data_IF_007070046802
#
_entry.id   IF_007070046802
#
_cell.length_a   1.000
_cell.length_b   1.000
_cell.length_c   1.000
_cell.angle_alpha   90.00
_cell.angle_beta   90.00
_cell.angle_gamma   90.00
#
_symmetry.space_group_name_H-M   'P 1'
#
loop_
_entity.id
_entity.type
_entity.pdbx_description
1 polymer ?
#
# COMPACT_ATOMS: atom_id res chain seq x y z
N UNK A 1 44.48 -6.60 -54.74
CA UNK A 1 42.94 -6.66 -54.83
C UNK A 1 41.79 -7.43 -55.23
N UNK A 2 41.25 -8.53 -54.12
CA UNK A 2 39.86 -9.08 -54.31
C UNK A 2 39.76 -9.68 -53.05
N UNK A 3 38.05 -9.25 -52.58
CA UNK A 3 37.87 -9.59 -51.05
C UNK A 3 37.48 -11.31 -51.01
N UNK A 4 37.57 -12.13 -50.15
CA UNK A 4 36.41 -12.96 -49.65
C UNK A 4 36.62 -13.09 -47.91
N UNK A 5 35.31 -12.70 -47.92
CA UNK A 5 34.43 -12.87 -46.49
C UNK A 5 33.98 -14.60 -46.25
N UNK A 6 34.91 -15.21 -45.43
CA UNK A 6 34.20 -16.48 -44.72
C UNK A 6 34.50 -16.31 -43.32
N UNK A 7 33.71 -16.27 -41.95
CA UNK A 7 32.50 -16.67 -41.77
C UNK A 7 33.05 -17.80 -40.95
N UNK A 8 32.97 -17.60 -39.52
CA UNK A 8 33.00 -18.53 -38.60
C UNK A 8 32.33 -17.98 -37.04
N UNK A 9 31.15 -17.91 -37.25
CA UNK A 9 30.12 -18.57 -36.31
C UNK A 9 30.45 -18.21 -34.72
N UNK A 10 29.54 -16.68 -34.23
CA UNK A 10 28.86 -17.02 -33.24
C UNK A 10 28.59 -18.18 -32.11
N UNK A 11 29.14 -18.05 -30.88
CA UNK A 11 28.64 -19.07 -30.32
C UNK A 11 28.31 -18.00 -28.96
N UNK A 12 27.48 -17.32 -28.51
CA UNK A 12 26.97 -16.34 -27.88
C UNK A 12 26.46 -17.54 -26.37
N UNK A 13 27.43 -17.71 -25.82
CA UNK A 13 27.55 -18.11 -24.68
C UNK A 13 26.50 -17.46 -24.02
N UNK A 14 25.03 -18.09 -23.97
CA UNK A 14 24.11 -17.86 -22.74
C UNK A 14 24.30 -17.55 -21.46
N UNK A 15 25.04 -16.99 -20.77
CA UNK A 15 24.91 -16.58 -19.02
C UNK A 15 25.10 -15.08 -18.71
N UNK A 16 23.80 -14.77 -19.09
CA UNK A 16 23.59 -13.33 -18.01
C UNK A 16 22.37 -13.66 -17.31
N UNK A 17 21.82 -15.19 -17.19
CA UNK A 17 20.88 -14.85 -15.88
C UNK A 17 21.52 -15.15 -14.71
N UNK A 18 22.45 -16.04 -14.76
CA UNK A 18 22.82 -16.75 -13.32
C UNK A 18 23.69 -15.28 -12.44
N UNK A 19 24.37 -14.29 -13.00
CA UNK A 19 24.77 -13.51 -12.34
C UNK A 19 24.17 -12.56 -11.35
N UNK A 20 22.79 -12.42 -11.18
CA UNK A 20 21.88 -11.04 -10.89
C UNK A 20 21.53 -12.45 -9.31
N UNK A 21 21.17 -13.68 -9.56
CA UNK A 21 20.70 -14.79 -8.64
C UNK A 21 21.75 -15.19 -7.83
N UNK A 22 23.32 -15.12 -8.08
CA UNK A 22 24.14 -15.54 -7.27
C UNK A 22 24.41 -14.10 -6.25
N UNK A 23 24.16 -12.64 -6.73
CA UNK A 23 24.72 -11.78 -5.92
C UNK A 23 23.82 -11.99 -4.69
N UNK A 24 22.04 -12.34 -5.35
CA UNK A 24 21.16 -12.19 -3.72
C UNK A 24 21.43 -12.83 -3.19
N UNK A 25 21.66 -14.33 -3.46
CA UNK A 25 22.12 -15.01 -2.16
C UNK A 25 23.18 -14.83 -1.55
N UNK A 26 24.41 -14.04 -2.18
CA UNK A 26 25.69 -13.66 -1.56
C UNK A 26 25.10 -13.05 -0.43
N UNK A 27 24.48 -11.75 -0.51
CA UNK A 27 23.95 -10.63 -0.10
C UNK A 27 22.87 -11.46 0.85
N UNK A 28 22.07 -12.17 1.07
CA UNK A 28 20.93 -12.88 1.77
C UNK A 28 22.04 -13.94 2.47
N UNK A 29 23.36 -14.33 2.44
CA UNK A 29 24.41 -15.25 3.65
C UNK A 29 24.95 -14.45 4.15
N UNK A 30 25.11 -12.78 3.84
CA UNK A 30 25.85 -12.40 4.94
C UNK A 30 25.48 -11.68 5.53
N UNK A 31 23.95 -11.39 5.85
CA UNK A 31 22.46 -10.66 6.77
C UNK A 31 22.21 -11.99 7.68
N UNK A 32 21.91 -13.09 6.72
CA UNK A 32 21.98 -14.51 7.75
C UNK A 32 23.27 -14.66 8.71
N UNK A 33 24.57 -14.80 8.44
CA UNK A 33 25.45 -14.85 9.02
C UNK A 33 25.14 -13.68 10.18
N UNK A 34 25.17 -12.42 9.83
CA UNK A 34 25.20 -11.71 11.18
C UNK A 34 23.50 -11.56 12.10
N UNK A 35 22.79 -12.32 11.59
CA UNK A 35 21.25 -12.37 12.44
C UNK A 35 21.58 -13.66 13.46
N UNK A 36 22.54 -14.85 12.86
CA UNK A 36 23.09 -15.92 13.32
C UNK A 36 23.61 -15.65 14.21
N UNK A 37 24.68 -14.81 14.54
CA UNK A 37 25.40 -14.36 15.29
C UNK A 37 24.73 -13.79 16.52
N UNK A 38 23.53 -12.28 15.90
CA UNK A 38 23.15 -11.97 17.24
C UNK A 38 21.89 -13.01 18.15
N UNK A 39 21.23 -14.18 16.99
CA UNK A 39 20.88 -15.03 17.88
C UNK A 39 21.99 -16.00 19.00
N UNK A 40 22.73 -16.35 18.42
CA UNK A 40 23.89 -17.06 19.13
C UNK A 40 24.38 -16.19 20.16
N UNK A 41 24.57 -15.05 20.49
CA UNK A 41 25.47 -14.01 21.13
C UNK A 41 26.53 -14.45 20.81
N UNK A 42 27.07 -14.43 19.26
CA UNK A 42 28.83 -14.97 18.59
C UNK A 42 29.04 -12.84 18.72
N UNK A 43 30.62 -13.14 18.88
CA UNK A 43 31.64 -12.32 18.76
C UNK A 43 31.36 -11.79 17.07
N UNK A 44 31.04 -10.46 16.64
CA UNK A 44 31.77 -10.24 15.52
C UNK A 44 32.78 -9.32 15.10
N UNK A 45 33.40 -9.61 13.77
CA UNK A 45 34.83 -8.46 13.78
C UNK A 45 34.19 -7.78 13.37
N UNK A 46 34.10 -6.33 13.45
CA UNK A 46 34.15 -4.87 13.01
C UNK A 46 34.43 -4.90 11.07
N UNK A 47 35.70 -5.36 11.31
CA UNK A 47 36.41 -5.61 9.51
C UNK A 47 36.00 -6.60 8.81
N UNK A 48 35.09 -7.71 9.27
CA UNK A 48 33.99 -8.50 8.66
C UNK A 48 33.24 -8.66 8.10
N UNK A 49 32.69 -7.16 8.51
CA UNK A 49 31.15 -7.21 8.74
C UNK A 49 30.87 -5.67 8.32
N UNK A 50 31.55 -4.69 8.11
CA UNK A 50 31.21 -2.96 7.99
C UNK A 50 31.87 -3.01 7.16
N UNK A 51 31.53 -1.98 6.10
CA UNK A 51 32.40 -1.57 5.33
C UNK A 51 33.96 -0.18 4.98
N UNK A 52 34.77 -1.15 4.38
CA UNK A 52 35.97 -0.30 4.58
C UNK A 52 35.63 1.05 4.52
N UNK A 53 34.79 1.37 3.38
CA UNK A 53 34.53 2.88 3.10
C UNK A 53 33.70 3.58 3.75
N UNK A 54 32.55 2.59 4.85
CA UNK A 54 32.52 3.89 5.81
C UNK A 54 33.17 4.09 6.86
N UNK A 55 34.37 2.94 7.23
CA UNK A 55 34.98 3.04 8.00
C UNK A 55 35.94 4.30 8.34
N UNK A 56 36.65 4.51 7.09
CA UNK A 56 37.50 5.16 6.24
C UNK A 56 36.77 7.10 6.92
N UNK A 57 35.32 6.87 6.54
CA UNK A 57 34.49 8.00 6.14
C UNK A 57 34.22 8.73 7.46
N UNK A 58 34.40 7.72 8.35
CA UNK A 58 33.81 8.11 10.31
C UNK A 58 35.14 7.91 10.54
N UNK A 59 36.08 7.76 10.24
CA UNK A 59 37.41 8.01 11.19
C UNK A 59 37.73 7.34 12.06
N UNK A 60 36.87 5.74 11.75
CA UNK A 60 36.72 4.77 12.65
C UNK A 60 37.79 3.17 12.70
N UNK A 61 38.20 3.29 13.89
CA UNK A 61 39.38 1.99 14.02
C UNK A 61 38.34 0.71 14.39
N UNK A 62 37.99 -0.39 13.50
CA UNK A 62 37.93 -1.80 13.55
C UNK A 62 37.85 -1.90 14.74
N UNK A 63 39.43 -2.18 15.38
CA UNK A 63 40.06 -3.02 16.53
C UNK A 63 39.24 -1.98 17.62
N UNK A 64 38.53 -0.55 17.51
CA UNK A 64 37.82 0.64 18.81
C UNK A 64 36.78 0.06 19.06
N UNK A 65 35.99 -0.31 17.82
CA UNK A 65 34.51 -0.74 18.19
C UNK A 65 34.16 -2.07 17.96
N UNK A 66 32.43 -2.21 18.55
CA UNK A 66 31.93 -2.90 18.26
C UNK A 66 30.65 -3.34 17.18
N UNK A 67 30.43 -4.63 16.76
CA UNK A 67 28.99 -4.22 15.92
C UNK A 67 27.74 -4.60 17.08
N UNK A 68 26.98 -3.56 16.79
CA UNK A 68 26.28 -3.77 18.32
C UNK A 68 24.75 -4.76 17.77
N UNK A 69 24.28 -5.42 18.44
CA UNK A 69 23.40 -6.54 18.17
C UNK A 69 21.90 -6.65 19.23
N UNK A 70 20.93 -6.96 18.88
CA UNK A 70 20.05 -7.37 19.08
C UNK A 70 20.64 -8.46 19.76
N UNK A 71 19.52 -9.03 20.89
CA UNK A 71 19.31 -10.17 21.38
C UNK A 71 18.36 -11.01 21.06
N UNK A 72 18.21 -11.20 19.51
CA UNK A 72 16.82 -12.01 19.47
C UNK A 72 16.99 -13.49 20.17
N UNK A 73 15.68 -14.05 19.44
CA UNK A 73 15.63 -15.74 20.07
C UNK A 73 14.95 -16.05 18.67
N UNK A 74 15.14 -14.85 17.43
CA UNK A 74 15.23 -15.75 16.55
C UNK A 74 14.99 -14.44 15.10
N UNK A 75 14.96 -15.09 13.77
CA UNK A 75 14.65 -14.09 12.82
C UNK A 75 14.08 -14.58 11.39
N UNK A 76 13.49 -13.49 10.73
CA UNK A 76 13.66 -14.01 9.10
C UNK A 76 14.30 -13.34 8.01
N UNK A 77 14.09 -13.65 6.86
CA UNK A 77 14.64 -12.28 5.66
C UNK A 77 13.31 -12.22 5.41
N UNK A 78 12.94 -11.12 5.52
CA UNK A 78 11.62 -10.73 4.92
C UNK A 78 11.57 -10.80 3.67
N UNK A 79 12.47 -9.67 2.97
CA UNK A 79 12.77 -9.45 1.47
C UNK A 79 13.98 -9.13 1.37
N UNK A 80 14.35 -9.12 -0.28
CA UNK A 80 15.77 -8.85 -0.90
C UNK A 80 15.54 -7.81 -2.04
N UNK A 81 15.40 -6.36 -2.00
CA UNK A 81 14.88 -5.48 -2.93
C UNK A 81 15.70 -5.61 -4.09
N UNK A 82 16.86 -6.37 -4.30
CA UNK A 82 18.00 -6.09 -5.06
C UNK A 82 18.83 -4.93 -4.41
N UNK A 83 20.26 -4.34 -5.58
CA UNK A 83 20.86 -3.59 -5.30
C UNK A 83 21.63 -2.93 -3.93
N UNK A 84 21.47 -4.33 -3.37
CA UNK A 84 21.83 -4.35 -1.95
C UNK A 84 21.23 -4.25 -1.01
N UNK A 85 19.76 -3.72 -0.92
CA UNK A 85 18.78 -3.69 -0.20
C UNK A 85 18.41 -5.10 0.80
N UNK A 86 18.19 -5.41 1.92
CA UNK A 86 17.65 -6.52 2.16
C UNK A 86 17.04 -5.95 3.54
N UNK A 87 16.24 -6.79 3.85
CA UNK A 87 14.95 -6.54 5.29
C UNK A 87 14.71 -8.12 6.08
N UNK A 88 15.01 -7.96 7.03
CA UNK A 88 15.34 -8.55 7.99
C UNK A 88 13.85 -8.57 9.32
N UNK A 89 13.40 -9.49 9.66
CA UNK A 89 12.66 -9.14 10.91
C UNK A 89 13.62 -9.93 11.92
N UNK A 90 13.88 -9.47 13.47
CA UNK A 90 14.05 -10.53 14.36
C UNK A 90 13.27 -10.22 15.67
N UNK A 91 12.80 -11.33 16.52
CA UNK A 91 12.11 -11.23 17.52
C UNK A 91 12.91 -11.74 18.75
N UNK A 92 12.17 -11.33 20.20
CA UNK A 92 12.29 -11.41 21.58
C UNK A 92 11.46 -13.21 21.67
N UNK A 93 11.79 -13.13 22.71
CA UNK A 93 11.08 -14.03 23.54
C UNK A 93 9.65 -13.93 23.15
N UNK A 94 8.99 -15.22 23.06
CA UNK A 94 7.25 -15.09 22.81
C UNK A 94 6.72 -14.32 21.67
N UNK A 95 8.15 -13.82 20.97
CA UNK A 95 7.81 -12.79 20.38
C UNK A 95 7.07 -11.05 20.92
N UNK A 96 7.29 -11.41 22.25
CA UNK A 96 7.03 -10.36 22.85
C UNK A 96 7.70 -8.75 22.48
N UNK A 97 8.22 -8.74 21.00
CA UNK A 97 8.61 -7.76 20.56
C UNK A 97 9.19 -8.22 19.18
N UNK A 98 8.64 -7.72 17.67
CA UNK A 98 9.60 -7.92 16.55
C UNK A 98 9.76 -6.25 16.29
N UNK A 99 10.86 -6.72 15.31
CA UNK A 99 11.99 -5.22 14.78
C UNK A 99 11.75 -5.71 13.14
N UNK A 100 11.90 -4.89 12.50
CA UNK A 100 12.37 -4.95 11.09
C UNK A 100 13.50 -4.13 10.80
N UNK A 101 14.49 -4.95 10.92
CA UNK A 101 15.93 -4.35 10.06
C UNK A 101 16.08 -4.13 8.54
N UNK A 102 16.04 -2.85 8.05
CA UNK A 102 17.10 -3.10 6.91
C UNK A 102 18.62 -2.86 6.62
N UNK A 103 19.45 -3.60 5.81
CA UNK A 103 20.60 -3.46 5.70
C UNK A 103 20.49 -3.37 3.90
N UNK A 104 21.76 -2.83 3.87
CA UNK A 104 22.27 -2.05 2.79
C UNK A 104 23.70 -2.84 2.28
N UNK A 105 23.84 -3.84 1.57
CA UNK A 105 25.14 -4.44 1.09
C UNK A 105 25.77 -4.05 0.07
N UNK A 106 26.93 -3.84 0.42
CA UNK A 106 27.61 -3.63 -0.74
C UNK A 106 28.84 -3.76 -1.24
N UNK A 107 29.42 -3.79 -2.22
CA UNK A 107 30.86 -4.99 -2.81
C UNK A 107 31.99 -4.36 -2.59
N UNK A 108 32.67 -4.41 -2.02
CA UNK A 108 34.09 -3.64 -1.83
C UNK A 108 35.47 -4.75 -1.22
N UNK A 109 36.61 -4.08 -2.81
CA UNK A 109 37.23 -5.04 -2.32
C UNK A 109 37.41 -6.81 -2.50
N UNK A 110 36.40 -6.87 -3.17
CA UNK A 110 35.96 -8.71 -3.16
C UNK A 110 35.20 -9.34 -1.97
N UNK A 111 34.80 -8.78 -1.51
CA UNK A 111 33.85 -8.96 -0.41
C UNK A 111 32.06 -8.41 -0.21
N UNK A 112 31.55 -8.80 0.03
CA UNK A 112 30.19 -8.09 0.89
C UNK A 112 30.49 -7.71 2.24
N UNK A 113 29.91 -6.29 2.36
CA UNK A 113 29.57 -5.69 4.01
C UNK A 113 28.83 -4.96 3.99
N UNK A 114 28.21 -4.42 4.95
CA UNK A 114 27.02 -3.58 5.38
C UNK A 114 27.92 -2.31 5.68
N UNK A 115 26.31 -1.61 4.86
CA UNK A 115 27.10 0.11 5.53
C UNK A 115 25.37 0.55 5.92
N UNK A 116 26.06 0.55 7.13
CA UNK A 116 25.15 1.77 8.10
C UNK A 116 24.80 2.95 7.99
N UNK A 117 23.57 3.07 8.36
CA UNK A 117 22.71 3.81 7.64
C UNK A 117 23.31 5.37 8.98
N UNK A 118 23.68 4.97 10.10
CA UNK A 118 23.90 5.84 10.88
C UNK A 118 25.50 6.42 11.42
N UNK A 119 25.80 7.22 11.94
CA UNK A 119 27.12 7.63 12.93
C UNK A 119 27.36 6.44 13.84
N UNK A 120 28.64 6.27 14.18
CA UNK A 120 29.09 5.32 15.20
C UNK A 120 28.63 5.97 16.48
N UNK A 121 27.92 5.03 17.03
CA UNK A 121 28.14 5.48 18.72
C UNK A 121 28.78 5.80 19.31
N UNK A 122 28.50 6.93 20.30
CA UNK A 122 29.61 7.42 21.03
C UNK A 122 29.75 6.86 22.00
N UNK A 123 29.32 4.95 22.41
CA UNK A 123 29.39 4.20 23.03
C UNK A 123 30.38 3.10 22.53
N UNK A 124 31.27 3.45 21.02
CA UNK A 124 31.71 3.03 21.09
C UNK A 124 31.03 1.37 19.69
N UNK A 125 29.93 1.73 19.05
CA UNK A 125 29.06 0.56 18.70
C UNK A 125 29.03 0.90 17.59
N UNK A 126 28.43 -0.17 16.49
CA UNK A 126 28.17 0.46 15.27
C UNK A 126 27.12 -0.74 14.66
N UNK A 127 25.86 0.39 14.46
CA UNK A 127 24.49 -0.72 14.03
C UNK A 127 25.13 -1.08 12.38
N UNK A 128 24.99 -2.59 12.49
CA UNK A 128 25.06 -3.36 11.30
C UNK A 128 23.91 -2.91 9.66
N UNK A 129 22.45 -2.14 10.08
CA UNK A 129 21.57 -2.04 9.46
C UNK A 129 21.31 -0.75 9.11
N UNK A 130 21.20 0.27 8.32
CA UNK A 130 20.63 0.97 7.60
C UNK A 130 19.47 1.77 8.65
N UNK A 131 18.36 0.75 8.68
CA UNK A 131 17.01 1.42 9.54
C UNK A 131 16.32 0.44 10.30
N UNK A 132 15.79 1.18 11.45
CA UNK A 132 15.21 0.12 12.23
C UNK A 132 14.11 0.19 12.22
N UNK A 133 12.81 -0.66 12.21
CA UNK A 133 11.72 -0.23 12.48
C UNK A 133 11.05 -1.03 14.19
N UNK A 134 10.70 -0.30 15.64
CA UNK A 134 10.85 -1.19 16.22
C UNK A 134 9.07 -1.79 16.39
N UNK A 135 8.93 -2.50 17.47
CA UNK A 135 7.80 -3.02 17.82
C UNK A 135 6.90 -2.61 16.95
N UNK A 136 6.87 -3.40 15.75
CA UNK A 136 6.30 -3.70 14.63
C UNK A 136 5.14 -5.60 15.07
N UNK A 137 3.94 -5.07 14.25
CA UNK A 137 2.94 -6.34 14.34
C UNK A 137 3.32 -7.58 13.89
N UNK A 138 3.71 -8.65 14.41
CA UNK A 138 3.96 -9.99 13.94
C UNK A 138 2.80 -10.47 12.84
N UNK A 139 2.67 -10.30 11.48
CA UNK A 139 2.21 -10.43 10.58
C UNK A 139 2.44 -11.97 9.88
N UNK A 140 2.97 -12.65 10.66
CA UNK A 140 3.38 -14.16 10.50
C UNK A 140 2.43 -15.06 10.35
N UNK A 141 1.38 -15.43 9.66
CA UNK A 141 0.58 -15.91 9.13
C UNK A 141 0.23 -17.36 10.25
N UNK A 142 -0.24 -16.72 11.25
CA UNK A 142 -0.82 -17.67 12.57
C UNK A 142 -2.01 -17.77 12.23
N UNK A 143 -2.65 -18.86 11.80
CA UNK A 143 -3.99 -19.31 11.71
C UNK A 143 -4.74 -18.66 12.53
N UNK A 144 -5.73 -17.83 12.30
CA UNK A 144 -6.76 -17.89 13.32
C UNK A 144 -6.44 -16.80 14.03
N UNK A 145 -7.38 -15.73 14.25
CA UNK A 145 -7.22 -15.20 15.82
C UNK A 145 -9.05 -14.13 16.07
N UNK A 146 -9.28 -13.64 15.07
CA UNK A 146 -10.56 -12.72 15.25
C UNK A 146 -11.31 -12.83 14.05
N UNK A 147 -12.20 -13.06 13.66
CA UNK A 147 -13.49 -12.36 12.35
C UNK A 147 -12.57 -10.69 12.83
N UNK A 148 -12.62 -10.22 11.39
CA UNK A 148 -12.46 -8.84 11.31
C UNK A 148 -13.64 -8.38 11.49
N UNK A 149 -13.78 -7.02 11.92
CA UNK A 149 -15.15 -6.34 12.36
C UNK A 149 -16.06 -5.80 11.16
N UNK A 150 -17.07 -5.56 10.79
CA UNK A 150 -17.78 -4.82 9.38
C UNK A 150 -17.08 -3.78 9.09
N UNK A 151 -16.38 -2.83 10.05
CA UNK A 151 -15.44 -1.66 9.40
C UNK A 151 -14.20 -1.53 8.76
N UNK A 152 -13.53 -2.73 9.43
CA UNK A 152 -12.45 -3.41 8.93
C UNK A 152 -12.42 -4.14 7.97
N UNK A 153 -13.35 -4.97 7.89
CA UNK A 153 -13.70 -5.76 6.40
C UNK A 153 -14.00 -4.68 5.38
N UNK A 154 -15.04 -3.70 5.36
CA UNK A 154 -15.30 -2.69 4.85
C UNK A 154 -14.09 -2.17 3.96
N UNK A 155 -13.40 -1.59 4.92
CA UNK A 155 -12.28 -0.79 4.87
C UNK A 155 -10.99 -1.96 3.67
N UNK A 156 -10.59 -2.69 3.92
CA UNK A 156 -9.91 -3.62 3.52
C UNK A 156 -9.93 -3.83 1.94
N UNK A 157 -11.75 -4.21 1.93
CA UNK A 157 -12.34 -4.56 0.43
C UNK A 157 -12.21 -2.83 -0.30
N UNK A 158 -12.75 -1.92 0.44
CA UNK A 158 -12.92 -0.63 -0.28
C UNK A 158 -11.30 -0.10 -0.72
N UNK A 159 -10.40 -0.15 0.08
CA UNK A 159 -8.76 -0.25 -0.36
C UNK A 159 -8.30 -0.64 -1.68
N UNK A 160 -8.61 -2.02 -1.75
CA UNK A 160 -8.54 -3.14 -2.87
C UNK A 160 -9.02 -2.81 -3.78
N UNK A 161 -10.60 -2.70 -3.37
CA UNK A 161 -11.28 -1.84 -5.11
C UNK A 161 -10.67 -0.76 -5.39
N UNK A 162 -10.38 0.35 -4.54
CA UNK A 162 -9.72 1.58 -5.21
C UNK A 162 -9.04 1.38 -5.56
N UNK A 163 -7.81 0.94 -5.69
CA UNK A 163 -6.42 0.49 -6.34
C UNK A 163 -6.88 -0.42 -7.63
N UNK A 164 -7.54 -1.38 -7.82
CA UNK A 164 -8.27 -1.81 -9.06
C UNK A 164 -8.67 -0.88 -10.05
N UNK A 165 -9.27 0.15 -9.29
CA UNK A 165 -9.47 1.08 -10.27
C UNK A 165 -8.93 1.85 -10.62
N UNK A 166 -7.86 2.39 -9.63
CA UNK A 166 -7.31 3.77 -10.07
C UNK A 166 -5.41 3.79 -9.72
N UNK A 167 -5.30 2.51 -10.01
CA UNK A 167 -3.72 1.83 -10.10
C UNK A 167 -3.81 0.82 -10.58
N UNK A 168 -4.50 0.51 -11.94
CA UNK A 168 -4.25 -0.64 -13.12
C UNK A 168 -2.90 -0.85 -13.39
N UNK A 169 -2.21 0.42 -13.88
CA UNK A 169 -0.69 -0.14 -13.90
C UNK A 169 0.63 -0.87 -12.90
N UNK A 170 -0.15 -0.84 -12.10
CA UNK A 170 0.41 -1.51 -10.91
C UNK A 170 -0.13 -2.62 -9.94
N UNK A 171 -1.54 -2.69 -10.32
CA UNK A 171 -2.09 -3.10 -9.51
C UNK A 171 -1.64 -4.95 -9.08
N UNK A 172 -1.42 -5.16 -10.50
CA UNK A 172 -1.47 -7.01 -10.13
C UNK A 172 0.11 -7.40 -9.76
N UNK A 173 1.20 -6.30 -8.66
CA UNK A 173 2.13 -6.57 -8.09
C UNK A 173 1.94 -5.55 -6.75
N UNK A 174 1.25 -4.31 -7.13
CA UNK A 174 1.02 -3.82 -5.78
C UNK A 174 -0.08 -4.39 -4.65
N UNK A 175 -1.46 -5.07 -5.11
CA UNK A 175 -2.56 -5.56 -4.53
C UNK A 175 -1.63 -6.27 -4.06
N UNK A 176 -0.66 -7.36 -3.39
CA UNK A 176 -0.06 -8.63 -3.30
C UNK A 176 0.08 -8.16 -1.23
N UNK A 177 0.13 -6.17 -1.05
CA UNK A 177 0.08 -6.30 0.26
C UNK A 177 -2.17 -6.16 1.12
N UNK A 178 -2.42 -6.82 0.21
CA UNK A 178 -3.90 -7.06 0.71
C UNK A 178 -4.48 -8.32 0.50
N UNK A 179 -3.13 -9.22 0.15
CA UNK A 179 -3.69 -10.60 0.31
C UNK A 179 -3.26 -11.32 1.82
N UNK A 180 -3.52 -11.97 2.04
CA UNK A 180 -2.87 -12.97 4.11
C UNK A 180 -1.82 -13.84 3.24
N UNK A 181 -1.08 -13.13 4.45
CA UNK A 181 0.95 -14.19 4.31
C UNK A 181 -0.15 -15.46 4.34
N UNK A 182 -1.07 -15.90 5.57
CA UNK A 182 -1.08 -17.31 5.51
C UNK A 182 -1.55 -18.18 4.08
N UNK A 183 -2.56 -16.92 3.58
CA UNK A 183 -2.58 -17.96 2.30
C UNK A 183 -1.20 -18.78 1.38
N UNK A 184 -0.59 -17.03 1.20
CA UNK A 184 0.98 -18.08 0.53
C UNK A 184 1.66 -18.90 0.94
N UNK A 185 1.47 -19.24 1.77
CA UNK A 185 2.19 -20.21 3.12
C UNK A 185 1.30 -21.32 2.82
N UNK A 186 0.27 -21.17 3.37
CA UNK A 186 -0.41 -22.65 2.91
C UNK A 186 -0.68 -23.49 1.99
N UNK A 187 -0.36 -22.78 0.18
CA UNK A 187 -0.40 -23.43 -0.66
C UNK A 187 1.01 -23.17 -1.06
N UNK A 188 1.78 -22.74 -0.47
CA UNK A 188 3.68 -23.23 -1.42
C UNK A 188 3.80 -22.15 -1.98
N UNK A 189 3.74 -21.45 -2.12
CA UNK A 189 3.68 -19.94 -3.23
C UNK A 189 4.53 -19.23 -2.69
N UNK A 190 5.05 -18.61 -3.49
CA UNK A 190 6.02 -17.19 -3.45
C UNK A 190 5.29 -16.21 -3.69
N UNK A 191 4.86 -15.10 -2.91
CA UNK A 191 3.74 -13.95 -3.59
C UNK A 191 4.35 -13.62 -4.51
N UNK A 192 6.25 -13.19 -4.88
CA UNK A 192 6.48 -12.63 -5.81
C UNK A 192 6.28 -13.16 -6.92
N UNK A 193 6.15 -14.19 -7.28
CA UNK A 193 6.07 -14.97 -8.36
C UNK A 193 4.56 -14.63 -9.21
N UNK A 194 3.61 -14.56 -7.85
CA UNK A 194 2.41 -14.04 -8.42
C UNK A 194 1.81 -13.10 -8.72
N UNK A 195 1.32 -12.59 -9.68
CA UNK A 195 -0.17 -11.35 -9.95
C UNK A 195 -0.95 -11.22 -9.24
N UNK A 196 -1.75 -10.48 -8.55
CA UNK A 196 -3.27 -10.33 -8.27
C UNK A 196 -4.10 -10.24 -9.35
N UNK A 197 -4.65 -10.88 -9.71
CA UNK A 197 -5.77 -11.26 -10.22
C UNK A 197 -6.75 -9.63 -10.28
N UNK A 198 -6.92 -9.03 -11.85
CA UNK A 198 -7.84 -7.81 -11.58
C UNK A 198 -8.93 -7.61 -12.83
N UNK A 199 -10.19 -7.31 -12.87
CA UNK A 199 -11.12 -6.93 -13.76
C UNK A 199 -10.67 -5.77 -14.60
N UNK A 200 -9.63 -4.99 -14.53
CA UNK A 200 -9.74 -3.61 -14.78
C UNK A 200 -11.04 -2.88 -14.95
N UNK A 201 -11.40 -2.76 -13.59
CA UNK A 201 -13.18 -1.95 -13.94
C UNK A 201 -12.72 -0.42 -13.88
N UNK A 202 -13.81 0.13 -13.96
CA UNK A 202 -13.76 1.51 -14.73
C UNK A 202 -14.97 1.99 -13.26
N UNK A 203 -15.34 1.51 -12.02
CA UNK A 203 -15.93 1.38 -10.72
C UNK A 203 -16.20 0.41 -9.98
N UNK A 204 -16.22 0.55 -8.58
CA UNK A 204 -16.75 -0.60 -7.62
C UNK A 204 -17.67 0.39 -6.91
N UNK A 205 -18.10 -0.91 -6.11
CA UNK A 205 -19.03 -0.77 -4.58
C UNK A 205 -19.44 -1.81 -3.43
N UNK A 206 -18.82 -1.20 -2.67
CA UNK A 206 -19.07 -2.39 -1.48
C UNK A 206 -20.48 -2.70 -0.95
N UNK A 207 -21.28 -3.96 -1.45
CA UNK A 207 -22.58 -3.59 -1.25
C UNK A 207 -22.99 -4.20 0.30
N UNK A 208 -22.83 -5.30 0.49
CA UNK A 208 -22.59 -5.87 2.05
C UNK A 208 -21.35 -6.49 2.66
N UNK A 209 -21.66 -6.65 3.85
CA UNK A 209 -20.60 -6.87 4.83
C UNK A 209 -21.22 -8.01 5.66
N UNK A 210 -20.93 -9.24 5.86
CA UNK A 210 -21.33 -10.34 6.84
C UNK A 210 -20.67 -10.38 8.00
N UNK A 211 -21.11 -10.61 9.05
CA UNK A 211 -20.43 -11.29 10.27
C UNK A 211 -19.77 -12.37 10.29
N UNK A 212 -19.52 -12.87 9.13
CA UNK A 212 -18.47 -14.61 9.03
C UNK A 212 -16.77 -13.76 8.19
N UNK A 213 -17.03 -12.49 8.47
CA UNK A 213 -15.91 -11.77 7.28
C UNK A 213 -16.00 -11.91 5.68
N UNK A 214 -17.10 -12.24 5.22
CA UNK A 214 -17.51 -12.45 3.69
C UNK A 214 -18.22 -10.66 3.35
N UNK A 215 -17.30 -10.05 2.30
CA UNK A 215 -18.11 -8.78 1.75
C UNK A 215 -18.01 -9.43 0.40
N UNK A 216 -19.56 -8.45 -0.38
CA UNK A 216 -19.44 -8.44 -1.22
C UNK A 216 -19.80 -7.00 -1.79
N UNK A 217 -19.05 -6.82 -3.01
CA UNK A 217 -18.83 -5.75 -3.83
C UNK A 217 -19.24 -5.75 -5.07
N UNK A 218 -19.79 -4.74 -6.01
CA UNK A 218 -20.04 -4.87 -7.16
C UNK A 218 -18.45 -4.15 -7.89
N UNK A 219 -18.41 -4.81 -9.12
CA UNK A 219 -17.73 -3.88 -10.04
C UNK A 219 -18.17 -3.29 -11.40
N UNK A 220 -17.36 -2.73 -12.15
CA UNK A 220 -18.24 -2.81 -13.60
C UNK A 220 -16.81 -2.42 -14.64
N UNK A 221 -17.37 -2.72 -16.05
CA UNK A 221 -16.40 -1.78 -17.13
C UNK A 221 -17.22 -0.55 -17.30
N UNK A 222 -16.15 -0.15 -18.51
CA UNK A 222 -16.83 1.31 -18.91
C UNK A 222 -18.26 1.54 -19.26
N UNK A 223 -18.44 2.38 -18.83
CA UNK A 223 -20.21 2.64 -19.15
C UNK A 223 -21.72 1.81 -18.62
N UNK A 224 -21.08 0.48 -17.62
CA UNK A 224 -21.24 -0.71 -17.19
C UNK A 224 -21.92 -1.45 -18.24
N UNK A 225 -20.64 -1.92 -19.53
CA UNK A 225 -20.73 -2.60 -20.15
C UNK A 225 -20.87 -4.24 -19.61
N UNK A 226 -20.27 -4.66 -18.24
CA UNK A 226 -20.41 -5.94 -17.58
C UNK A 226 -20.61 -5.15 -16.16
N UNK A 227 -20.99 -6.03 -15.60
CA UNK A 227 -21.18 -5.72 -14.27
C UNK A 227 -20.93 -7.47 -13.42
N UNK A 228 -20.21 -7.36 -12.48
CA UNK A 228 -19.64 -8.59 -11.48
C UNK A 228 -20.06 -8.14 -10.07
N UNK A 229 -20.57 -8.63 -9.30
CA UNK A 229 -20.69 -9.29 -8.09
C UNK A 229 -19.44 -10.36 -7.38
N UNK A 230 -18.80 -9.68 -6.85
CA UNK A 230 -17.14 -10.15 -6.36
C UNK A 230 -17.64 -10.60 -4.75
N UNK A 231 -17.39 -11.49 -4.20
CA UNK A 231 -17.53 -11.91 -2.74
C UNK A 231 -16.40 -12.30 -1.92
N UNK A 232 -15.62 -11.78 -1.41
CA UNK A 232 -14.48 -11.66 -0.82
C UNK A 232 -14.72 -12.24 0.59
N UNK A 233 -13.50 -12.86 0.78
CA UNK A 233 -13.33 -13.65 2.03
C UNK A 233 -12.31 -12.57 2.98
N UNK A 234 -12.53 -11.94 4.27
CA UNK A 234 -11.14 -11.35 4.76
C UNK A 234 -10.92 -12.45 6.27
N UNK A 235 -9.60 -11.90 6.85
CA UNK A 235 -9.36 -12.19 7.58
C UNK A 235 -7.80 -11.38 8.44
N UNK A 236 -8.18 -11.50 9.93
CA UNK A 236 -7.62 -11.03 10.49
C UNK A 236 -5.80 -11.84 11.17
N UNK A 237 -5.07 -11.72 10.45
CA UNK A 237 -3.91 -12.11 11.03
C UNK A 237 -2.94 -10.84 11.43
N UNK A 238 -2.05 -11.24 12.60
CA UNK A 238 -1.00 -10.29 13.04
C UNK A 238 -1.44 -9.13 13.63
N UNK A 239 -3.36 -9.19 13.80
CA UNK A 239 -3.67 -7.19 14.03
C UNK A 239 -4.08 -6.76 13.03
N UNK A 240 -3.80 -6.99 11.62
CA UNK A 240 -3.55 -6.83 10.24
C UNK A 240 -5.00 -7.41 10.09
N UNK A 241 -5.83 -6.68 8.72
CA UNK A 241 -6.78 -7.53 8.02
C UNK A 241 -6.33 -7.59 6.45
N UNK A 242 -6.52 -8.42 6.06
CA UNK A 242 -6.37 -8.95 4.58
C UNK A 242 -7.33 -10.11 3.98
N UNK A 243 -7.51 -9.96 2.56
CA UNK A 243 -8.13 -10.84 1.70
C UNK A 243 -7.60 -12.25 1.84
N UNK A 244 -8.58 -13.22 2.13
CA UNK A 244 -7.72 -14.49 1.64
C UNK A 244 -8.56 -15.10 0.71
N UNK A 245 -8.06 -15.10 -0.73
CA UNK A 245 -8.25 -15.43 -1.68
C UNK A 245 -8.80 -17.44 -1.63
N UNK A 246 -9.51 -17.13 -2.40
CA UNK A 246 -9.65 -18.94 -2.89
C UNK A 246 -8.67 -19.71 -3.26
N UNK A 247 -8.38 -19.37 -4.23
CA UNK A 247 -7.16 -19.81 -5.14
C UNK A 247 -6.46 -19.12 -5.96
N UNK A 248 -5.24 -19.55 -7.00
CA UNK A 248 -4.64 -19.16 -7.57
C UNK A 248 -4.39 -19.77 -9.37
N UNK A 249 -4.02 -19.27 -9.86
CA UNK A 249 -4.23 -20.19 -11.33
C UNK A 249 -2.50 -20.85 -11.64
N UNK A 250 -2.54 -21.74 -12.88
CA UNK A 250 -0.88 -22.01 -13.45
C UNK A 250 -0.48 -20.73 -14.20
N UNK A 251 -1.16 -19.78 -14.37
CA UNK A 251 -0.37 -18.33 -15.10
C UNK A 251 -0.39 -17.37 -14.51
N UNK A 252 0.48 -17.96 -12.78
CA UNK A 252 0.75 -17.39 -12.29
C UNK A 252 0.04 -15.69 -11.23
N UNK A 253 -1.49 -16.51 -11.25
CA UNK A 253 -2.01 -15.45 -10.84
C UNK A 253 -3.12 -15.64 -9.44
N UNK A 254 -3.11 -14.97 -8.30
CA UNK A 254 -3.98 -15.42 -7.01
C UNK A 254 -5.52 -14.11 -7.46
N UNK A 255 -6.32 -14.67 -7.28
CA UNK A 255 -7.90 -14.67 -7.56
C UNK A 255 -8.12 -14.08 -5.83
N UNK A 256 -8.14 -12.53 -5.96
CA UNK A 256 -8.57 -11.80 -4.50
C UNK A 256 -10.15 -12.68 -4.21
N UNK A 257 -11.06 -12.46 -5.02
CA UNK A 257 -12.45 -12.96 -4.65
C UNK A 257 -12.26 -14.86 -4.09
N UNK A 258 -13.80 -14.75 -3.59
CA UNK A 258 -14.38 -15.90 -3.58
C UNK A 258 -14.96 -16.18 -4.33
N UNK A 259 -15.44 -15.66 -4.78
CA UNK A 259 -17.00 -16.17 -5.63
C UNK A 259 -17.01 -14.70 -6.76
N UNK A 260 -17.68 -15.03 -8.22
CA UNK A 260 -17.86 -14.27 -9.02
C UNK A 260 -19.21 -14.43 -9.70
N UNK A 261 -20.53 -13.62 -9.58
CA UNK A 261 -21.59 -13.55 -10.10
C UNK A 261 -21.54 -12.27 -11.25
N UNK A 262 -21.88 -12.77 -12.89
CA UNK A 262 -22.50 -11.73 -13.93
C UNK A 262 -23.47 -11.29 -13.19
N UNK A 263 -24.05 -10.15 -13.12
CA UNK A 263 -25.11 -9.79 -13.19
C UNK A 263 -25.73 -8.40 -14.22
N UNK A 264 -27.19 -8.52 -14.64
CA UNK A 264 -27.25 -8.21 -15.54
C UNK A 264 -27.84 -6.64 -14.92
N UNK A 265 -28.15 -5.73 -15.54
CA UNK A 265 -28.24 -4.63 -14.83
C UNK A 265 -29.16 -3.58 -15.10
N UNK A 266 -30.46 -2.99 -14.90
CA UNK A 266 -31.33 -2.19 -15.79
C UNK A 266 -30.93 -0.56 -15.20
N UNK A 267 -30.26 -0.49 -14.38
CA UNK A 267 -29.49 0.69 -13.56
C UNK A 267 -28.44 1.58 -14.22
N UNK A 268 -28.99 2.86 -14.88
CA UNK A 268 -28.24 3.62 -14.82
C UNK A 268 -26.61 4.00 -14.21
N UNK A 269 -25.90 4.40 -15.51
CA UNK A 269 -24.78 4.54 -15.01
C UNK A 269 -23.75 5.90 -15.25
N UNK A 270 -22.98 5.99 -14.29
CA UNK A 270 -22.19 7.16 -14.25
C UNK A 270 -21.28 6.86 -14.95
N UNK A 271 -20.70 7.53 -15.97
CA UNK A 271 -19.45 7.09 -16.79
C UNK A 271 -18.09 8.13 -15.89
N UNK A 272 -17.07 7.34 -15.32
CA UNK A 272 -16.21 7.84 -14.49
C UNK A 272 -15.50 8.85 -15.87
N UNK A 273 -15.13 9.96 -15.44
CA UNK A 273 -14.36 10.95 -15.82
C UNK A 273 -13.01 11.93 -15.11
N UNK A 274 -12.21 12.55 -15.17
CA UNK A 274 -11.34 13.46 -14.37
C UNK A 274 -12.57 13.91 -12.81
N UNK A 275 -13.67 14.59 -13.47
CA UNK A 275 -14.03 15.41 -11.80
C UNK A 275 -14.62 14.34 -11.23
N UNK A 276 -15.70 13.09 -11.70
CA UNK A 276 -16.07 11.93 -10.77
C UNK A 276 -15.04 11.77 -9.88
N UNK A 277 -13.83 11.29 -10.52
CA UNK A 277 -12.57 11.01 -9.99
C UNK A 277 -12.21 11.55 -8.36
N UNK A 278 -12.20 13.25 -8.83
CA UNK A 278 -11.68 13.77 -7.76
C UNK A 278 -12.59 13.63 -6.55
N UNK A 279 -13.78 14.01 -6.83
CA UNK A 279 -15.15 13.84 -5.83
C UNK A 279 -15.05 12.65 -5.15
N UNK A 280 -14.68 11.54 -5.91
CA UNK A 280 -14.18 9.97 -5.66
C UNK A 280 -13.13 10.27 -4.55
N UNK A 281 -12.19 10.82 -4.72
CA UNK A 281 -10.87 10.81 -3.68
C UNK A 281 -11.50 11.60 -2.38
N UNK A 282 -12.24 13.12 -2.51
CA UNK A 282 -13.04 13.48 -1.64
C UNK A 282 -13.86 11.96 -0.22
N UNK A 283 -14.82 11.97 -1.45
CA UNK A 283 -15.78 10.90 -0.69
C UNK A 283 -14.84 9.64 0.01
N UNK A 284 -14.43 9.32 -0.31
CA UNK A 284 -13.05 8.25 0.20
C UNK A 284 -12.31 8.88 1.14
N UNK A 285 -11.97 10.30 0.85
CA UNK A 285 -10.94 10.29 2.26
C UNK A 285 -11.41 10.68 3.60
N UNK A 286 -13.41 11.24 3.19
CA UNK A 286 -14.20 11.29 4.41
C UNK A 286 -14.43 9.86 4.98
N UNK A 287 -14.45 9.26 4.28
CA UNK A 287 -14.80 7.75 4.90
C UNK A 287 -13.45 7.02 5.98
N UNK A 288 -12.06 7.06 5.03
CA UNK A 288 -11.31 6.39 5.08
C UNK A 288 -10.21 7.23 5.99
N UNK A 289 -10.05 8.89 5.85
CA UNK A 289 -8.53 9.08 5.91
C UNK A 289 -9.23 10.25 6.89
N UNK A 290 -9.80 10.53 8.50
CA UNK A 290 -10.47 11.17 9.04
C UNK A 290 -9.60 11.77 9.51
N UNK A 291 -8.15 11.85 9.85
CA UNK A 291 -7.20 12.48 10.74
C UNK A 291 -6.46 13.46 9.78
N UNK A 292 -6.64 13.24 9.12
CA UNK A 292 -5.92 13.83 7.93
C UNK A 292 -6.57 14.63 6.88
N UNK A 293 -8.19 14.14 6.75
CA UNK A 293 -9.04 14.57 5.77
C UNK A 293 -9.43 16.37 6.06
N UNK A 294 -9.08 17.08 6.99
CA UNK A 294 -9.29 18.24 7.34
C UNK A 294 -8.18 19.38 6.28
N UNK A 295 -6.87 18.94 6.69
CA UNK A 295 -5.66 19.24 5.95
C UNK A 295 -5.67 19.13 4.42
N UNK A 296 -5.57 17.91 4.32
CA UNK A 296 -5.94 17.61 2.81
C UNK A 296 -6.98 17.80 1.45
N UNK A 297 -7.51 17.63 2.18
CA UNK A 297 -9.37 19.22 1.70
C UNK A 297 -8.76 20.60 1.23
N UNK A 298 -8.35 21.32 2.16
CA UNK A 298 -7.78 22.25 1.68
C UNK A 298 -7.76 22.91 0.39
N UNK A 299 -6.85 21.63 -0.14
CA UNK A 299 -5.91 20.96 -1.53
C UNK A 299 -7.40 21.12 -2.63
N UNK A 300 -7.96 20.52 -2.42
CA UNK A 300 -8.89 20.74 -3.21
C UNK A 300 -10.21 21.70 -3.69
N UNK A 301 -9.89 22.55 -2.66
CA UNK A 301 -10.81 23.94 -2.99
C UNK A 301 -10.62 24.91 -3.81
N UNK A 302 -11.26 25.40 -4.50
CA UNK A 302 -10.90 26.74 -5.92
C UNK A 302 -9.84 27.25 -4.80
N UNK A 303 -9.01 27.72 -6.06
CA UNK A 303 -8.27 28.84 -5.16
C UNK A 303 -9.09 30.13 -5.59
N UNK A 304 -9.90 30.77 -6.15
CA UNK A 304 -10.55 31.50 -7.01
C UNK A 304 -11.61 31.44 -5.91
N UNK A 305 -12.28 30.41 -5.27
CA UNK A 305 -12.73 30.42 -3.92
C UNK A 305 -12.01 31.44 -2.64
N UNK A 306 -11.38 31.16 -2.42
CA UNK A 306 -10.71 31.59 -1.71
C UNK A 306 -10.28 32.82 -1.50
N UNK A 307 -9.75 33.80 -2.79
CA UNK A 307 -9.60 34.47 -3.25
C UNK A 307 -10.99 35.40 -3.20
N UNK A 308 -12.23 35.06 -3.52
CA UNK A 308 -13.97 35.67 -3.23
C UNK A 308 -13.89 36.05 -2.11
N UNK A 309 -13.62 34.95 -0.89
CA UNK A 309 -13.76 35.34 0.23
C UNK A 309 -13.10 36.03 1.38
N UNK A 310 -12.44 36.02 0.56
CA UNK A 310 -10.73 36.68 1.59
C UNK A 310 -10.09 35.64 2.53
N UNK A 311 -10.68 34.21 2.47
CA UNK A 311 -9.95 33.26 3.38
C UNK A 311 -8.37 32.89 2.92
N UNK A 312 -7.94 32.88 4.29
CA UNK A 312 -7.02 31.58 4.33
C UNK A 312 -6.74 30.21 4.76
N UNK A 313 -5.89 30.06 3.49
CA UNK A 313 -6.60 28.12 3.57
C UNK A 313 -5.92 28.34 4.51
N UNK A 314 -5.08 28.15 5.03
CA UNK A 314 -4.03 27.44 6.53
C UNK A 314 -5.01 27.93 7.84
N UNK A 315 -5.72 28.87 7.84
CA UNK A 315 -6.69 29.19 8.90
C UNK A 315 -7.85 28.61 9.18
N UNK A 316 -8.54 28.13 8.17
CA UNK A 316 -9.82 27.75 7.95
C UNK A 316 -10.04 25.75 8.06
N UNK A 317 -11.32 25.22 8.41
CA UNK A 317 -11.30 24.28 8.57
C UNK A 317 -12.09 23.55 7.75
N UNK A 318 -12.26 22.90 7.38
CA UNK A 318 -13.24 21.74 6.50
C UNK A 318 -14.66 21.46 6.93
N UNK A 319 -15.68 21.19 6.82
CA UNK A 319 -16.61 20.95 7.36
C UNK A 319 -17.15 19.11 6.77
N UNK A 320 -16.53 18.08 7.51
CA UNK A 320 -16.08 16.80 7.18
C UNK A 320 -17.65 16.34 7.77
N UNK A 321 -18.70 15.26 6.93
CA UNK A 321 -19.31 13.94 7.77
C UNK A 321 -18.35 12.83 7.64
N UNK A 322 -19.03 12.08 8.89
CA UNK A 322 -17.85 10.90 9.12
C UNK A 322 -18.35 10.00 8.83
N UNK A 323 -18.90 9.44 7.53
CA UNK A 323 -19.32 8.44 6.32
C UNK A 323 -19.09 7.12 6.89
N UNK A 324 -20.08 6.24 7.25
CA UNK A 324 -19.57 4.71 6.89
C UNK A 324 -19.18 4.07 5.72
N UNK A 325 -19.99 5.09 4.12
CA UNK A 325 -19.77 4.71 2.67
C UNK A 325 -20.31 5.31 1.99
N UNK A 326 -19.74 5.82 0.78
CA UNK A 326 -20.02 6.37 -0.43
C UNK A 326 -20.64 6.02 -2.15
N UNK A 327 -21.31 6.47 -2.43
CA UNK A 327 -21.48 5.86 -4.10
C UNK A 327 -21.49 7.68 -4.55
N UNK A 328 -20.82 7.69 -5.56
CA UNK A 328 -21.21 8.32 -6.99
C UNK A 328 -22.53 8.43 -7.68
N UNK A 329 -23.47 9.13 -8.10
CA UNK A 329 -24.97 8.88 -8.58
C UNK A 329 -24.67 9.52 -10.24
N UNK A 330 -23.93 10.63 -10.12
CA UNK A 330 -23.95 11.49 -11.20
C UNK A 330 -23.06 12.46 -11.59
N UNK A 331 -22.83 12.55 -12.96
CA UNK A 331 -22.04 13.81 -13.27
C UNK A 331 -23.12 14.31 -14.33
N UNK A 332 -22.61 15.45 -14.58
CA UNK A 332 -23.16 16.57 -15.84
C UNK A 332 -22.21 17.30 -16.54
N UNK A 333 -22.54 17.53 -17.54
CA UNK A 333 -21.63 18.67 -18.45
C UNK A 333 -21.55 20.00 -17.91
N UNK A 334 -22.09 20.33 -17.13
CA UNK A 334 -21.37 21.18 -16.09
C UNK A 334 -20.48 21.40 -14.63
N UNK A 335 -19.89 20.09 -15.01
CA UNK A 335 -18.95 19.73 -13.74
C UNK A 335 -20.00 19.54 -12.11
N UNK A 336 -21.26 19.38 -12.34
CA UNK A 336 -21.68 19.03 -11.33
C UNK A 336 -21.68 17.50 -11.04
N UNK A 337 -21.00 16.95 -9.59
CA UNK A 337 -21.06 15.40 -9.36
C UNK A 337 -21.97 15.52 -8.51
N UNK A 338 -23.07 14.43 -8.34
CA UNK A 338 -23.02 13.92 -6.71
C UNK A 338 -23.13 13.30 -6.93
N UNK A 339 -22.87 13.15 -5.14
CA UNK A 339 -22.65 11.50 -4.44
C UNK A 339 -23.64 11.41 -3.34
N UNK A 340 -23.45 10.16 -2.87
CA UNK A 340 -24.74 9.56 -1.99
C UNK A 340 -23.19 9.41 -0.65
N UNK A 341 -23.72 9.57 1.03
CA UNK A 341 -22.59 9.13 1.49
C UNK A 341 -24.01 8.69 2.48
N UNK A 342 -23.59 8.00 3.86
CA UNK A 342 -24.40 7.04 4.58
C UNK A 342 -23.49 7.03 5.85
N UNK A 343 -24.51 6.99 7.03
CA UNK A 343 -23.94 6.47 7.88
C UNK A 343 -23.70 4.69 8.45
N UNK A 344 -23.33 4.69 9.70
CA UNK A 344 -23.66 3.00 9.92
C UNK A 344 -25.09 2.34 10.05
N UNK A 345 -24.97 1.18 9.07
CA UNK A 345 -26.08 0.39 8.91
C UNK A 345 -27.20 1.36 7.94
N UNK A 346 -26.85 2.68 6.93
CA UNK A 346 -27.24 3.44 6.96
C UNK A 346 -28.75 4.18 7.54
N UNK A 347 -28.72 3.99 8.55
CA UNK A 347 -28.99 5.09 9.43
C UNK A 347 -29.49 6.57 9.31
N UNK A 348 -28.55 7.23 8.52
CA UNK A 348 -28.73 8.12 7.56
C UNK A 348 -27.96 8.22 6.47
N UNK A 349 -28.67 9.13 5.43
CA UNK A 349 -28.16 9.18 3.94
C UNK A 349 -28.13 10.60 3.35
N UNK A 350 -26.67 11.27 3.08
CA UNK A 350 -27.27 12.48 2.55
C UNK A 350 -26.69 12.75 0.72
N UNK A 351 -27.47 13.14 0.03
CA UNK A 351 -27.38 13.69 -1.04
C UNK A 351 -26.61 15.16 -0.97
N UNK A 352 -24.59 14.69 -1.64
CA UNK A 352 -24.05 15.89 -1.66
C UNK A 352 -23.73 15.76 -2.90
N UNK A 353 -23.80 17.34 -3.23
CA UNK A 353 -23.53 18.33 -4.78
C UNK A 353 -22.54 18.42 -4.70
N UNK A 354 -21.77 18.31 -5.62
CA UNK A 354 -20.62 18.96 -5.71
C UNK A 354 -20.30 19.16 -6.64
N UNK A 355 -19.98 20.77 -7.03
CA UNK A 355 -19.66 21.29 -8.40
C UNK A 355 -17.53 21.62 -8.88
N UNK A 356 -17.44 20.83 -9.68
CA UNK A 356 -16.13 20.97 -10.00
C UNK A 356 -15.65 21.49 -10.71
N UNK A 357 -14.24 22.86 -10.83
CA UNK A 357 -14.12 23.54 -11.54
C UNK A 357 -12.68 23.30 -11.82
N UNK A 358 -12.05 24.14 -13.28
CA UNK A 358 -10.98 23.92 -13.84
C UNK A 358 -10.20 24.85 -13.72
N UNK A 359 -9.25 25.56 -12.93
CA UNK A 359 -8.13 26.57 -12.81
C UNK A 359 -6.72 26.33 -12.55
N UNK A 360 -6.11 27.06 -13.75
CA UNK A 360 -4.36 26.82 -14.02
C UNK A 360 -4.59 25.13 -14.54
N UNK A 361 -5.82 24.51 -15.06
CA UNK A 361 -5.19 23.16 -15.52
C UNK A 361 -5.45 21.93 -14.40
N UNK A 362 -5.62 22.72 -13.32
CA UNK A 362 -6.33 21.64 -12.08
C UNK A 362 -7.20 21.62 -11.91
N UNK A 363 -8.40 20.26 -11.38
CA UNK A 363 -9.57 20.30 -10.99
C UNK A 363 -9.56 20.84 -9.56
N UNK A 364 -10.75 21.44 -9.11
CA UNK A 364 -11.17 21.49 -7.67
C UNK A 364 -12.75 21.62 -7.48
N UNK A 365 -12.96 21.47 -6.21
CA UNK A 365 -13.90 21.61 -6.05
C UNK A 365 -14.32 23.10 -5.59
N UNK A 366 -15.46 23.35 -5.58
CA UNK A 366 -16.59 25.47 -5.72
C UNK A 366 -17.47 25.01 -4.84
N UNK A 367 -16.83 25.29 -3.11
CA UNK A 367 -18.47 25.44 -2.59
C UNK A 367 -19.64 26.44 -2.52
N UNK A 368 -20.81 25.86 -1.94
CA UNK A 368 -21.66 26.83 -2.46
C UNK A 368 -22.40 27.92 -1.59
N UNK A 369 -21.51 27.50 -0.69
CA UNK A 369 -21.74 28.81 0.52
C UNK A 369 -20.50 29.04 1.08
N UNK A 370 -20.31 29.97 1.97
CA UNK A 370 -19.14 30.39 3.01
C UNK A 370 -20.24 31.11 4.20
N UNK A 371 -19.61 31.17 5.04
CA UNK A 371 -20.45 31.13 6.63
C UNK A 371 -19.23 32.39 7.34
N UNK A 372 -19.28 33.84 6.65
CA UNK A 372 -18.87 34.34 7.17
C UNK A 372 -18.41 34.47 9.13
N UNK A 373 -19.22 34.55 9.83
CA UNK A 373 -18.55 33.74 11.16
C UNK A 373 -18.48 32.57 12.11
N UNK A 374 -18.23 31.70 10.61
CA UNK A 374 -17.83 30.55 10.92
C UNK A 374 -16.39 30.01 10.59
N UNK A 375 -15.38 29.93 11.06
CA UNK A 375 -14.57 29.15 10.90
C UNK A 375 -14.07 27.81 9.36
N UNK A 376 -15.40 27.12 9.72
CA UNK A 376 -15.70 26.19 8.59
C UNK A 376 -16.15 26.65 7.00
N UNK A 377 -15.81 25.85 5.97
CA UNK A 377 -16.22 25.94 4.85
C UNK A 377 -16.50 24.25 4.18
N UNK A 378 -18.07 24.19 4.01
CA UNK A 378 -18.69 22.65 3.25
C UNK A 378 -17.90 22.39 2.31
N UNK A 379 -17.03 21.70 1.88
CA UNK A 379 -16.37 21.25 0.50
C UNK A 379 -17.86 20.55 -0.70
N UNK A 380 -19.15 20.67 -0.57
CA UNK A 380 -20.08 20.43 -1.15
C UNK A 380 -20.64 21.55 -1.18
N UNK A 381 -21.06 21.72 -2.82
CA UNK A 381 -21.87 22.83 -3.39
C UNK A 381 -23.37 23.11 -2.37
N UNK A 382 -24.09 21.84 -2.30
CA UNK A 382 -24.98 21.73 -1.64
C UNK A 382 -25.40 20.24 -0.72
N UNK A 383 -25.97 20.29 0.01
CA UNK A 383 -26.46 18.96 0.46
C UNK A 383 -28.00 19.11 0.86
N UNK A 384 -28.49 17.16 0.53
CA UNK A 384 -29.97 17.10 1.13
C UNK A 384 -30.14 15.72 1.84
N UNK A 385 -30.73 16.36 2.95
CA UNK A 385 -30.96 14.99 3.58
C UNK A 385 -31.88 14.29 2.98
N UNK A 386 -31.79 12.71 2.89
CA UNK A 386 -32.80 12.00 2.71
C UNK A 386 -32.86 10.95 3.88
N UNK A 387 -33.94 11.21 3.95
CA UNK A 387 -34.79 10.25 5.99
C UNK A 387 -35.15 9.21 5.15
N UNK A 388 -34.01 7.97 5.40
CA UNK A 388 -34.52 6.73 4.98
C UNK A 388 -35.98 6.14 6.03
N UNK A 389 -36.69 6.11 5.60
CA UNK A 389 -38.02 5.21 5.88
C UNK A 389 -38.03 4.28 6.58
#
# INVERSE_FOLDING_TARGET
>A
MKNIIKGMTLLLCLSTLSSFGQSREQQNALVEKVLDNMVNSSTMSVSAFISPAYLKAHKVSASSYQINTYSPVGYSIDENRGNGVVEARIWGSSRGWVHRLTFIVTYEDGSYYFMPGREPSTYMYIDPWYKVETNITDDDGGAGGAIPTATESRKIVTDLLYDMVNDADNFGTGARKYIAPSYYKNNYIDKYDYQINYYSPSGSEVKTVGNDGMVTALIWGSGKSWINKLTFKVVKEGGKVYVYPKGHTDNFYVHPWYEVETVDVDEPVVEKNDKTELVEKICYAMVYEKETFDKDMRLYIAPSYYKKYSIDPFVFLVNSYTPFGYSIESVDSKGIVKAKIWGEDRGWVHELTFKVVEESGLLYVMPGKHYPDTEYVDPWYSVRTSITE
#
